data_IF_734207327906
#
_entry.id   IF_734207327906
#
_cell.length_a   1.000
_cell.length_b   1.000
_cell.length_c   1.000
_cell.angle_alpha   90.00
_cell.angle_beta   90.00
_cell.angle_gamma   90.00
#
_symmetry.space_group_name_H-M   'P 1'
#
loop_
_entity.id
_entity.type
_entity.pdbx_description
1 polymer ?
#
# COMPACT_ATOMS: atom_id res chain seq x y z
N UNK A 1 -30.67 28.35 -18.56
CA UNK A 1 -30.49 27.28 -17.66
C UNK A 1 -29.23 26.60 -17.60
N UNK A 2 -28.66 26.81 -16.71
CA UNK A 2 -27.30 25.40 -15.65
C UNK A 2 -26.03 25.33 -16.53
N UNK A 3 -25.39 25.98 -16.44
CA UNK A 3 -23.64 25.07 -17.01
C UNK A 3 -23.92 24.84 -15.92
N UNK A 4 -23.42 23.91 -16.12
CA UNK A 4 -22.51 22.55 -15.37
C UNK A 4 -21.41 22.96 -15.44
N UNK A 5 -20.41 23.31 -14.00
CA UNK A 5 -19.05 23.27 -13.79
C UNK A 5 -18.84 21.63 -13.67
N UNK A 6 -17.91 21.55 -14.40
CA UNK A 6 -17.25 20.30 -13.96
C UNK A 6 -16.78 20.15 -12.25
N UNK A 7 -17.82 19.17 -11.30
CA UNK A 7 -17.39 19.05 -9.66
C UNK A 7 -15.81 18.86 -9.59
N UNK A 8 -15.20 20.33 -8.92
CA UNK A 8 -14.14 20.15 -8.81
C UNK A 8 -13.83 19.81 -7.41
N UNK A 9 -12.64 18.63 -8.63
CA UNK A 9 -12.81 16.91 -6.91
C UNK A 9 -11.61 17.75 -6.37
N UNK A 10 -12.10 18.26 -5.22
CA UNK A 10 -10.47 18.23 -4.49
C UNK A 10 -9.68 17.36 -4.25
N UNK A 11 -8.66 17.55 -4.49
CA UNK A 11 -7.09 17.20 -4.22
C UNK A 11 -7.18 16.83 -2.67
N UNK A 12 -7.05 15.88 -2.30
CA UNK A 12 -7.40 15.25 -0.72
C UNK A 12 -6.02 15.72 -0.13
N UNK A 13 -4.87 15.08 -1.59
CA UNK A 13 -3.33 15.00 -0.67
C UNK A 13 -2.68 16.31 -2.04
N UNK A 14 -2.35 17.25 -1.50
CA UNK A 14 -1.84 18.41 -2.48
C UNK A 14 -0.33 18.89 -2.44
N UNK A 15 0.09 17.65 -1.65
CA UNK A 15 1.73 17.41 -1.01
C UNK A 15 2.31 16.08 -0.80
N UNK A 16 3.55 15.85 -2.02
CA UNK A 16 3.65 14.20 -1.01
C UNK A 16 4.48 14.38 0.06
N UNK A 17 4.85 13.53 0.69
CA UNK A 17 5.75 12.97 1.76
C UNK A 17 6.39 12.57 1.37
N UNK A 18 7.95 12.74 2.74
CA UNK A 18 9.16 12.13 1.98
C UNK A 18 9.53 10.97 2.39
N UNK A 19 9.02 10.40 4.20
CA UNK A 19 8.83 9.13 4.24
C UNK A 19 7.63 8.44 4.85
N UNK A 20 7.45 7.01 4.64
CA UNK A 20 6.12 6.73 5.15
C UNK A 20 6.41 6.57 6.64
N UNK A 21 5.02 6.84 7.32
CA UNK A 21 5.24 6.62 8.73
C UNK A 21 4.33 5.90 9.59
N UNK A 22 4.73 4.94 10.38
CA UNK A 22 3.53 4.59 10.98
C UNK A 22 2.09 4.30 11.25
N UNK A 23 1.31 3.45 10.34
CA UNK A 23 -0.63 3.72 10.36
C UNK A 23 -0.40 5.42 9.03
N UNK A 24 0.54 5.75 8.12
CA UNK A 24 0.30 6.52 7.55
C UNK A 24 0.28 6.26 6.55
N UNK A 25 0.00 5.19 5.81
CA UNK A 25 0.10 4.26 4.16
C UNK A 25 0.20 5.97 2.92
N UNK A 26 1.40 5.48 2.60
CA UNK A 26 1.68 6.91 1.41
C UNK A 26 1.20 5.70 -0.36
N UNK A 27 1.63 6.14 -1.55
CA UNK A 27 1.26 5.61 -2.76
C UNK A 27 2.63 5.66 -3.57
N UNK A 28 2.74 4.85 -4.18
CA UNK A 28 4.33 5.03 -5.02
C UNK A 28 3.96 3.81 -6.46
N UNK A 29 4.32 3.99 -7.81
CA UNK A 29 4.81 2.90 -8.31
C UNK A 29 5.74 2.00 -7.60
N UNK A 30 5.70 0.92 -8.30
CA UNK A 30 7.22 0.15 -8.20
C UNK A 30 8.69 0.74 -8.39
N UNK A 31 8.61 1.21 -9.91
CA UNK A 31 9.88 1.89 -9.65
C UNK A 31 10.09 2.86 -8.61
N UNK A 32 9.48 3.79 -8.29
CA UNK A 32 9.50 4.76 -7.82
C UNK A 32 9.67 3.87 -6.06
N UNK A 33 9.17 3.18 -5.75
CA UNK A 33 9.00 2.25 -4.39
C UNK A 33 10.74 1.64 -4.53
N UNK A 34 11.31 1.35 -5.23
CA UNK A 34 12.35 0.55 -5.71
C UNK A 34 13.67 1.75 -5.64
N UNK A 35 13.35 2.94 -6.06
CA UNK A 35 14.64 3.96 -6.26
C UNK A 35 14.59 4.57 -4.93
N UNK A 36 13.27 4.46 -3.88
CA UNK A 36 13.63 5.30 -3.10
C UNK A 36 13.82 5.00 -1.90
N UNK A 37 14.03 3.25 -1.63
CA UNK A 37 14.55 2.34 -1.22
C UNK A 37 16.05 2.28 -0.98
N UNK A 38 16.53 2.17 -2.24
CA UNK A 38 17.49 2.16 -2.68
C UNK A 38 18.57 3.31 -2.38
N UNK A 39 17.76 4.41 -2.32
CA UNK A 39 18.20 6.39 -1.67
C UNK A 39 18.40 6.08 -0.19
N UNK A 40 17.78 5.27 0.52
CA UNK A 40 17.49 5.56 1.95
C UNK A 40 18.53 4.50 2.51
N UNK A 41 18.88 3.39 2.00
CA UNK A 41 19.85 2.57 2.38
C UNK A 41 18.89 1.57 3.20
N UNK A 42 17.71 1.31 2.79
CA UNK A 42 16.75 0.29 4.03
C UNK A 42 17.31 -0.94 3.76
N UNK A 43 17.10 -1.40 4.77
CA UNK A 43 17.56 -2.68 5.68
C UNK A 43 16.50 -3.40 6.22
N UNK A 44 15.33 -3.35 6.44
CA UNK A 44 14.54 -3.75 7.02
C UNK A 44 13.81 -4.90 6.20
N UNK A 45 13.06 -5.77 6.45
CA UNK A 45 12.00 -6.93 5.63
C UNK A 45 10.96 -5.84 4.67
N UNK A 46 10.48 -6.37 3.64
CA UNK A 46 9.43 -5.99 3.04
C UNK A 46 8.69 -6.66 2.71
N UNK A 47 7.55 -6.50 2.82
CA UNK A 47 6.01 -8.35 2.15
C UNK A 47 5.46 -7.27 1.39
N UNK A 48 5.22 -7.73 0.38
CA UNK A 48 4.10 -7.62 -0.69
C UNK A 48 2.56 -8.43 -0.72
N UNK A 49 1.91 -7.86 -0.20
CA UNK A 49 0.56 -8.01 -0.20
C UNK A 49 -0.65 -8.46 -1.38
N UNK A 50 -0.09 -9.55 -1.72
CA UNK A 50 -0.88 -9.85 -3.45
C UNK A 50 -1.44 -11.12 -3.44
N UNK A 51 -2.51 -10.81 -4.63
CA UNK A 51 -3.21 -11.99 -4.78
C UNK A 51 -2.47 -13.29 -5.50
N UNK A 52 -1.16 -13.20 -6.15
CA UNK A 52 -0.12 -14.04 -6.41
C UNK A 52 1.07 -13.46 -6.06
N UNK A 53 1.76 -14.57 -6.10
CA UNK A 53 3.37 -14.79 -4.90
C UNK A 53 4.09 -14.17 -6.24
N UNK A 54 3.74 -14.82 -8.23
CA UNK A 54 4.17 -14.49 -8.90
C UNK A 54 4.60 -13.00 -9.36
N UNK A 55 4.04 -12.18 -8.09
CA UNK A 55 3.66 -10.74 -8.58
C UNK A 55 4.69 -9.78 -7.72
N UNK A 56 5.64 -10.51 -6.93
CA UNK A 56 6.29 -10.33 -5.74
C UNK A 56 7.32 -9.40 -6.88
N UNK A 57 7.74 -8.36 -5.82
CA UNK A 57 8.95 -7.28 -6.53
C UNK A 57 10.10 -7.64 -6.16
N UNK A 58 11.09 -7.67 -6.84
CA UNK A 58 12.37 -8.02 -6.32
C UNK A 58 12.89 -9.43 -5.17
N UNK A 59 13.53 -8.61 -4.08
CA UNK A 59 13.55 -9.44 -2.70
C UNK A 59 12.34 -9.65 -1.94
N UNK A 60 10.96 -8.92 -2.16
CA UNK A 60 10.12 -9.14 -1.26
C UNK A 60 10.00 -10.13 -0.22
N UNK A 61 9.62 -10.44 0.77
CA UNK A 61 8.75 -11.28 0.94
C UNK A 61 7.33 -11.58 0.18
N UNK A 62 6.11 -12.65 0.28
CA UNK A 62 4.68 -12.69 0.17
C UNK A 62 3.92 -12.87 0.91
N UNK A 63 2.93 -11.95 1.16
CA UNK A 63 1.89 -12.18 2.01
C UNK A 63 0.35 -12.40 1.01
N UNK A 64 -0.13 -13.19 1.56
CA UNK A 64 -1.39 -13.65 0.38
C UNK A 64 -2.70 -12.78 0.75
N UNK A 65 -3.30 -11.67 -0.17
CA UNK A 65 -4.21 -10.80 0.30
C UNK A 65 -5.94 -11.57 -0.42
N UNK A 66 -5.97 -12.46 -0.82
CA UNK A 66 -6.87 -13.54 -1.23
C UNK A 66 -6.40 -14.84 -1.42
N UNK A 67 -7.52 -15.74 -0.52
CA UNK A 67 -7.13 -17.18 -0.90
C UNK A 67 -8.55 -17.62 -0.70
N UNK A 68 -8.64 -18.91 -1.91
CA UNK A 68 -9.82 -19.09 -2.68
C UNK A 68 -10.75 -20.19 -1.18
N UNK A 69 -11.92 -19.91 -0.81
CA UNK A 69 -12.74 -20.44 0.03
C UNK A 69 -12.26 -19.64 1.75
N UNK A 70 -11.33 -18.81 1.67
CA UNK A 70 -11.06 -18.01 3.00
C UNK A 70 -12.02 -16.54 3.06
N UNK A 71 -12.74 -16.49 4.32
CA UNK A 71 -13.43 -15.19 4.31
C UNK A 71 -12.35 -13.96 4.40
N UNK A 72 -12.87 -12.88 4.38
CA UNK A 72 -12.00 -11.53 4.28
C UNK A 72 -11.61 -12.15 5.90
N UNK A 73 -12.22 -12.12 6.81
CA UNK A 73 -11.81 -12.15 8.36
C UNK A 73 -10.90 -13.08 8.01
N UNK A 74 -10.35 -14.10 7.80
CA UNK A 74 -8.82 -14.97 7.76
C UNK A 74 -8.11 -14.56 7.13
N UNK A 75 -8.25 -13.52 6.26
CA UNK A 75 -7.20 -12.62 5.60
C UNK A 75 -6.73 -11.54 6.60
N UNK A 76 -7.44 -11.06 7.18
CA UNK A 76 -7.40 -9.94 8.33
C UNK A 76 -6.42 -10.89 9.75
N UNK A 77 -6.77 -11.69 9.81
CA UNK A 77 -6.07 -12.82 10.79
C UNK A 77 -4.82 -13.07 10.39
N UNK A 78 -4.72 -13.17 9.00
CA UNK A 78 -3.52 -13.99 8.40
C UNK A 78 -2.15 -12.65 8.50
N UNK A 79 -2.53 -11.43 8.40
CA UNK A 79 -2.16 -10.32 8.56
C UNK A 79 -1.83 -9.91 9.84
N UNK A 80 -2.87 -9.98 10.67
CA UNK A 80 -2.32 -9.93 11.95
C UNK A 80 -1.39 -10.87 12.82
N UNK A 81 -1.19 -11.69 12.26
CA UNK A 81 -0.41 -12.90 12.64
C UNK A 81 0.76 -12.53 12.26
N UNK A 82 1.16 -12.01 11.24
CA UNK A 82 2.36 -11.29 10.00
C UNK A 82 2.42 -10.36 10.69
N UNK A 83 1.79 -9.16 11.54
CA UNK A 83 1.96 -8.17 11.59
C UNK A 83 3.26 -8.54 13.37
N UNK A 84 2.90 -9.88 13.88
CA UNK A 84 3.15 -10.37 15.25
C UNK A 84 4.42 -10.76 15.08
N UNK A 85 4.70 -11.78 13.89
CA UNK A 85 5.94 -12.63 13.62
C UNK A 85 6.99 -11.69 12.98
N UNK A 86 7.03 -9.94 12.27
CA UNK A 86 7.74 -9.47 12.03
C UNK A 86 7.26 -8.06 12.13
N UNK A 87 8.09 -8.07 13.37
CA UNK A 87 7.86 -6.11 14.14
C UNK A 87 8.57 -5.21 13.72
N UNK A 88 9.40 -5.49 12.96
CA UNK A 88 9.75 -4.30 12.12
C UNK A 88 9.96 -4.38 10.76
N UNK A 89 9.01 -5.80 9.83
CA UNK A 89 9.00 -5.22 8.83
C UNK A 89 8.18 -4.35 7.77
N UNK A 90 7.88 -3.65 6.96
CA UNK A 90 7.32 -2.49 6.40
C UNK A 90 6.99 -3.68 5.32
N UNK A 91 5.22 -3.01 5.00
CA UNK A 91 4.02 -3.97 4.41
C UNK A 91 4.37 -3.10 2.87
N UNK A 92 3.94 -3.87 2.00
CA UNK A 92 3.84 -3.12 0.43
C UNK A 92 2.30 -3.44 0.34
N UNK A 93 1.52 -2.81 0.09
CA UNK A 93 -0.09 -3.25 -0.20
C UNK A 93 -0.16 -3.04 -2.08
N UNK A 94 -0.81 -4.58 -2.77
CA UNK A 94 -0.40 -4.55 -4.03
C UNK A 94 -2.23 -3.85 -4.44
N UNK A 95 -2.05 -2.45 -4.99
CA UNK A 95 -3.19 -2.36 -6.13
C UNK A 95 -2.89 -1.61 -7.33
N UNK A 96 -2.12 -2.35 -7.96
CA UNK A 96 -1.96 -2.24 -9.30
C UNK A 96 -2.89 -2.95 -10.10
N UNK A 97 -2.54 -2.48 -11.59
CA UNK A 97 -4.15 -2.70 -12.46
C UNK A 97 -3.95 -4.03 -12.93
N UNK A 98 -5.44 -5.11 -12.57
CA UNK A 98 -5.28 -6.19 -12.73
C UNK A 98 -4.98 -7.22 -11.82
N UNK A 99 -4.78 -6.11 -10.31
CA UNK A 99 -4.27 -7.54 -9.46
C UNK A 99 -5.75 -7.68 -8.01
N UNK A 100 -6.22 -8.34 -7.81
CA UNK A 100 -7.33 -8.41 -6.88
C UNK A 100 -7.14 -7.54 -5.72
N UNK A 101 -7.67 -6.44 -5.23
CA UNK A 101 -7.48 -5.93 -3.81
C UNK A 101 -7.43 -6.90 -2.89
N UNK A 102 -6.76 -6.59 -1.48
CA UNK A 102 -7.23 -7.46 -0.41
C UNK A 102 -8.68 -7.88 0.01
N UNK A 103 -8.78 -8.84 0.28
CA UNK A 103 -10.28 -9.23 0.71
C UNK A 103 -10.40 -9.25 2.30
N UNK A 104 -10.72 -7.49 2.75
CA UNK A 104 -10.78 -7.50 3.87
C UNK A 104 -12.20 -7.22 3.92
N UNK A 105 -12.63 -7.47 5.37
CA UNK A 105 -13.78 -7.15 6.37
C UNK A 105 -13.64 -5.58 7.08
N UNK A 106 -12.77 -5.25 6.95
CA UNK A 106 -12.73 -3.69 7.69
C UNK A 106 -12.03 -3.45 6.55
N UNK A 107 -12.38 -2.29 6.04
CA UNK A 107 -12.77 -1.02 5.04
C UNK A 107 -11.02 -1.08 5.11
N UNK A 108 -10.38 -0.91 3.99
CA UNK A 108 -8.54 -1.43 3.90
C UNK A 108 -7.96 -0.16 4.60
N UNK A 109 -8.06 1.43 4.58
CA UNK A 109 -7.99 2.48 4.66
C UNK A 109 -7.76 2.33 6.29
N UNK A 110 -8.61 2.03 6.68
CA UNK A 110 -9.03 1.90 8.58
C UNK A 110 -8.02 0.63 8.91
N UNK A 111 -7.94 -0.38 7.96
CA UNK A 111 -7.68 -1.76 8.44
C UNK A 111 -5.97 -0.66 8.64
N UNK A 112 -5.30 -0.44 7.48
CA UNK A 112 -3.93 -0.29 7.35
C UNK A 112 -3.63 0.94 8.19
N UNK A 113 -4.43 2.49 8.98
CA UNK A 113 -4.09 2.79 9.63
C UNK A 113 -4.29 2.01 10.93
N UNK A 114 -4.54 1.14 11.46
CA UNK A 114 -4.47 0.54 12.67
C UNK A 114 -3.15 -0.43 12.50
N UNK A 115 -2.89 -1.20 11.98
CA UNK A 115 -1.15 -1.38 11.88
C UNK A 115 -0.32 -1.39 12.50
N UNK A 116 -0.55 -0.18 11.99
CA UNK A 116 0.66 0.88 12.92
C UNK A 116 2.24 0.16 12.49
N UNK A 117 2.25 -0.15 11.20
CA UNK A 117 3.61 0.27 10.17
C UNK A 117 3.62 0.60 9.48
N UNK A 118 4.61 0.95 9.01
CA UNK A 118 5.06 1.90 7.41
C UNK A 118 4.42 0.81 5.97
N UNK A 119 3.55 1.60 5.63
CA UNK A 119 2.86 1.04 4.26
C UNK A 119 3.01 1.70 3.36
N UNK A 120 3.55 0.75 2.10
CA UNK A 120 3.38 1.46 0.91
C UNK A 120 2.10 0.98 0.01
N UNK A 121 1.56 1.89 -0.45
CA UNK A 121 1.16 1.37 -1.43
C UNK A 121 1.14 1.66 -2.81
N UNK A 122 1.39 0.54 -3.28
CA UNK A 122 2.11 0.00 -4.58
C UNK A 122 0.77 -0.05 -5.97
N UNK A 123 1.18 0.94 -6.91
CA UNK A 123 -0.12 1.52 -7.93
C UNK A 123 0.66 1.56 -9.00
N UNK A 124 -0.15 1.18 -10.21
CA UNK A 124 0.17 1.55 -11.62
C UNK A 124 0.53 2.21 -11.86
N UNK A 125 -0.04 3.70 -11.39
CA UNK A 125 0.03 5.11 -11.65
C UNK A 125 -0.26 5.80 -10.24
N UNK A 126 0.70 6.49 -9.88
CA UNK A 126 0.80 7.18 -8.57
C UNK A 126 0.24 8.52 -8.48
N UNK A 127 -0.10 8.81 -10.19
CA UNK A 127 -0.62 10.87 -10.63
C UNK A 127 -2.06 10.47 -10.25
N UNK A 128 -2.90 9.06 -9.86
CA UNK A 128 -4.27 8.99 -10.38
C UNK A 128 -4.60 8.69 -8.52
N UNK A 129 -3.85 8.40 -7.43
CA UNK A 129 -4.48 7.81 -6.35
C UNK A 129 -4.39 9.08 -5.35
N UNK A 130 -5.56 9.48 -4.94
CA UNK A 130 -6.13 10.43 -4.53
C UNK A 130 -6.43 10.01 -2.65
N UNK A 131 -6.62 8.88 -2.24
CA UNK A 131 -6.64 8.21 -0.76
C UNK A 131 -5.47 8.50 -0.30
N UNK A 132 -3.83 8.67 -0.81
CA UNK A 132 -3.05 8.39 0.11
C UNK A 132 -2.49 9.72 -0.51
N UNK A 133 -0.99 10.01 0.16
CA UNK A 133 -0.25 10.82 -0.15
C UNK A 133 1.19 10.18 -1.05
N UNK A 134 1.84 10.62 -2.24
CA UNK A 134 2.37 10.18 -2.83
C UNK A 134 3.89 9.93 -2.43
N UNK A 135 4.65 8.74 -1.82
CA UNK A 135 6.14 8.83 -1.41
C UNK A 135 7.11 9.46 -2.50
N UNK A 136 7.41 10.60 -2.14
CA UNK A 136 8.78 11.31 -2.60
C UNK A 136 9.56 12.09 -1.47
N UNK A 137 10.90 11.83 -1.85
CA UNK A 137 11.86 11.94 -1.05
C UNK A 137 12.08 13.50 -1.56
N UNK A 138 13.19 14.54 -0.56
CA UNK A 138 13.22 15.72 -0.92
C UNK A 138 14.67 15.39 -1.49
N UNK A 139 15.10 16.58 -2.85
CA UNK A 139 15.98 16.37 -3.21
C UNK A 139 17.31 16.03 -2.79
#
# INVERSE_FOLDING_TARGET
MRRKEPLDVKKIWEHPVPMPMPGRPVCCTEAEALDQLERIGFSERMFLWTDDERRTISDWGFLASVRQGVPPIGIEAELNAWLTQYPTAWLAVDLRDGVIPPSTQTPLNTLLENTKRNVLIIVSSSSNHEEWPQWKLPF
#
